data_IF_236339423773
#
_entry.id   IF_236339423773
#
_cell.length_a   1.000
_cell.length_b   1.000
_cell.length_c   1.000
_cell.angle_alpha   90.00
_cell.angle_beta   90.00
_cell.angle_gamma   90.00
#
_symmetry.space_group_name_H-M   'P 1'
#
loop_
_entity.id
_entity.type
_entity.pdbx_description
1 polymer ?
#
# COMPACT_ATOMS: atom_id res chain seq x y z
N UNK A 1 -15.96 -24.07 -28.51
CA UNK A 1 -15.98 -24.16 -26.91
C UNK A 1 -14.77 -22.87 -26.80
N UNK A 2 -15.10 -22.01 -26.42
CA UNK A 2 -14.32 -21.08 -26.02
C UNK A 2 -14.56 -20.74 -24.31
N UNK A 3 -12.95 -21.04 -23.83
CA UNK A 3 -12.76 -20.97 -22.46
C UNK A 3 -11.97 -19.74 -22.26
N UNK A 4 -12.44 -18.69 -21.74
CA UNK A 4 -11.65 -17.47 -21.63
C UNK A 4 -11.33 -17.53 -20.14
N UNK A 5 -10.01 -17.83 -19.82
CA UNK A 5 -9.09 -17.35 -19.05
C UNK A 5 -8.54 -16.06 -18.78
N UNK A 6 -9.30 -15.15 -17.58
CA UNK A 6 -8.73 -13.78 -17.07
C UNK A 6 -8.33 -13.99 -15.95
N UNK A 7 -6.94 -14.31 -15.93
CA UNK A 7 -5.83 -14.22 -14.83
C UNK A 7 -5.89 -12.56 -14.65
N UNK A 8 -6.24 -11.78 -13.48
CA UNK A 8 -5.78 -10.42 -12.87
C UNK A 8 -4.38 -10.66 -12.62
N UNK A 9 -3.61 -9.88 -13.70
CA UNK A 9 -2.30 -9.51 -13.13
C UNK A 9 -2.19 -8.11 -12.03
N UNK A 10 -1.93 -9.40 -10.88
CA UNK A 10 -1.36 -8.11 -9.83
C UNK A 10 0.50 -7.91 -10.16
N UNK A 11 0.00 -6.34 -10.00
CA UNK A 11 1.81 -5.68 -10.68
C UNK A 11 2.12 -5.71 -9.52
N UNK A 12 3.57 -6.80 -9.47
CA UNK A 12 4.53 -6.19 -7.98
C UNK A 12 5.52 -5.02 -8.48
N UNK A 13 5.86 -3.54 -8.47
CA UNK A 13 5.99 -2.51 -8.44
C UNK A 13 7.69 -2.44 -7.96
N UNK A 14 8.70 -3.75 -8.97
CA UNK A 14 9.83 -3.86 -8.01
C UNK A 14 11.23 -2.32 -8.42
N UNK A 15 11.24 -1.59 -6.94
CA UNK A 15 12.19 -0.67 -7.01
C UNK A 15 13.18 -0.62 -8.37
N UNK A 16 13.58 0.64 -8.61
CA UNK A 16 15.15 0.64 -9.19
C UNK A 16 15.16 2.54 -8.96
N UNK A 17 16.45 2.26 -8.66
CA UNK A 17 17.73 3.92 -8.55
C UNK A 17 17.72 4.96 -8.04
N UNK A 18 18.36 4.72 -6.79
CA UNK A 18 19.58 5.58 -6.64
C UNK A 18 19.96 6.57 -7.00
N UNK A 19 19.98 7.91 -6.63
CA UNK A 19 20.77 8.87 -7.52
C UNK A 19 21.52 9.99 -6.58
N UNK A 20 22.73 9.72 -5.49
CA UNK A 20 23.04 10.40 -4.71
C UNK A 20 24.29 11.74 -5.64
N UNK A 21 24.03 12.97 -5.56
CA UNK A 21 24.89 14.22 -4.77
C UNK A 21 24.85 15.04 -4.30
N UNK A 22 26.09 15.31 -3.22
CA UNK A 22 26.48 15.79 -2.46
C UNK A 22 26.33 17.69 -2.56
N UNK A 23 26.17 18.20 -1.47
CA UNK A 23 27.31 19.44 -1.05
C UNK A 23 26.37 20.99 -0.96
N UNK A 24 26.69 21.57 0.43
CA UNK A 24 26.78 23.12 0.45
C UNK A 24 26.35 23.74 1.84
N UNK A 25 27.18 23.80 2.81
CA UNK A 25 27.15 24.23 4.03
C UNK A 25 26.96 25.77 3.55
N UNK A 26 26.23 26.82 4.44
CA UNK A 26 26.40 28.13 4.65
C UNK A 26 25.84 27.77 6.21
N UNK A 27 26.15 28.84 6.84
CA UNK A 27 26.22 29.45 8.08
C UNK A 27 25.59 30.84 7.67
N UNK A 28 24.85 31.46 8.68
CA UNK A 28 24.24 32.71 8.95
C UNK A 28 23.75 33.03 10.21
N UNK A 29 24.56 33.05 11.50
CA UNK A 29 24.02 33.72 12.55
C UNK A 29 23.54 35.23 12.72
N UNK A 30 22.73 35.99 13.44
CA UNK A 30 22.48 37.39 13.79
C UNK A 30 22.02 37.17 14.94
N UNK A 31 22.44 37.12 16.07
CA UNK A 31 21.87 37.56 17.36
C UNK A 31 21.17 39.20 17.08
N UNK A 32 20.39 39.76 18.01
CA UNK A 32 19.92 39.72 19.05
C UNK A 32 18.98 40.88 19.69
N UNK A 33 17.62 40.65 20.48
CA UNK A 33 18.02 41.24 21.56
C UNK A 33 16.90 40.69 22.64
N UNK A 34 17.30 40.57 23.86
CA UNK A 34 16.43 40.12 25.38
C UNK A 34 15.74 41.62 26.08
N UNK A 35 14.19 41.50 26.43
CA UNK A 35 13.75 41.97 27.73
C UNK A 35 12.49 40.82 27.77
N UNK A 36 12.81 40.55 29.40
CA UNK A 36 12.20 40.18 30.39
C UNK A 36 10.23 40.69 30.85
N UNK A 37 9.85 39.65 31.63
CA UNK A 37 8.42 40.12 31.73
C UNK A 37 8.59 40.32 33.45
N UNK A 38 7.18 41.06 34.42
CA UNK A 38 6.10 40.17 34.10
C UNK A 38 5.18 40.56 35.19
N UNK A 39 3.65 39.88 35.19
CA UNK A 39 2.76 39.33 35.70
C UNK A 39 1.66 39.21 35.42
N UNK A 40 1.22 37.81 35.63
CA UNK A 40 0.22 37.07 36.58
C UNK A 40 -1.18 37.30 36.80
N UNK A 41 -2.18 36.31 36.33
CA UNK A 41 -2.95 35.93 37.43
C UNK A 41 -3.82 34.22 36.68
N UNK A 42 -3.17 33.31 36.56
CA UNK A 42 -4.06 32.77 38.01
C UNK A 42 -5.24 31.66 37.20
N UNK A 43 -4.65 30.84 37.56
CA UNK A 43 -5.71 29.03 37.60
C UNK A 43 -6.41 28.92 38.91
N UNK A 44 -7.38 28.36 39.15
CA UNK A 44 -7.68 27.47 40.07
C UNK A 44 -8.23 26.43 38.92
N UNK A 45 -7.48 24.78 38.60
CA UNK A 45 -7.42 23.78 39.61
C UNK A 45 -8.31 23.06 39.86
N UNK A 46 -8.22 21.49 40.24
CA UNK A 46 -6.63 20.45 40.06
C UNK A 46 -7.50 19.05 40.67
N UNK A 47 -6.91 18.00 39.61
CA UNK A 47 -6.88 17.06 40.24
C UNK A 47 -7.86 15.64 40.60
N UNK A 48 -7.57 14.15 40.23
CA UNK A 48 -6.98 13.04 41.64
C UNK A 48 -6.99 12.05 40.57
N UNK A 49 -5.63 11.54 40.56
CA UNK A 49 -5.08 10.12 41.00
C UNK A 49 -6.06 8.51 40.48
N UNK A 50 -6.02 7.58 39.78
CA UNK A 50 -4.90 6.60 39.70
C UNK A 50 -5.68 5.46 40.39
N UNK A 51 -5.72 4.51 39.71
CA UNK A 51 -4.99 2.75 40.22
C UNK A 51 -5.98 1.64 39.30
N UNK A 52 -5.71 1.42 38.47
CA UNK A 52 -5.51 -0.46 37.88
C UNK A 52 -6.56 -0.86 38.05
N UNK A 53 -6.61 -2.17 37.63
CA UNK A 53 -7.00 -3.57 37.25
C UNK A 53 -8.17 -3.70 36.82
N UNK A 54 -8.30 -4.71 35.85
CA UNK A 54 -8.02 -6.31 35.63
C UNK A 54 -8.36 -6.51 33.86
N UNK A 55 -7.65 -7.12 34.00
CA UNK A 55 -7.42 -8.39 32.08
C UNK A 55 -9.05 -9.00 32.17
N UNK A 56 -9.93 -8.69 30.96
CA UNK A 56 -10.76 -9.58 30.21
C UNK A 56 -10.79 -9.56 29.47
N UNK A 57 -10.84 -10.38 28.36
CA UNK A 57 -10.56 -10.74 26.98
C UNK A 57 -12.48 -11.04 27.12
N UNK A 58 -12.49 -9.97 26.10
CA UNK A 58 -14.26 -9.98 25.42
C UNK A 58 -13.96 -9.84 23.95
N UNK A 59 -13.93 -11.13 23.22
CA UNK A 59 -14.59 -11.65 21.95
C UNK A 59 -15.02 -10.75 21.15
N UNK A 60 -14.64 -10.81 19.39
CA UNK A 60 -14.39 -10.20 18.53
C UNK A 60 -16.20 -10.81 17.66
N UNK A 61 -16.66 -9.37 18.54
CA UNK A 61 -18.32 -9.43 17.25
C UNK A 61 -17.65 -8.15 16.37
N UNK A 62 -18.15 -9.21 14.71
CA UNK A 62 -18.18 -8.26 13.76
C UNK A 62 -19.67 -7.19 14.07
N UNK A 63 -19.10 -6.22 14.09
CA UNK A 63 -19.95 -5.03 14.29
C UNK A 63 -19.40 -3.70 13.38
N UNK A 64 -19.91 -3.29 11.93
CA UNK A 64 -19.76 -2.22 11.23
C UNK A 64 -19.00 -1.28 12.11
N UNK A 65 -17.34 -1.10 11.95
CA UNK A 65 -16.56 -0.04 12.58
C UNK A 65 -17.44 1.05 12.40
N UNK A 66 -17.89 1.89 13.26
CA UNK A 66 -18.34 3.43 12.37
C UNK A 66 -17.08 4.27 13.06
N UNK A 67 -16.28 4.74 12.02
CA UNK A 67 -15.46 5.75 12.32
C UNK A 67 -15.63 6.73 13.60
N UNK A 68 -14.83 6.94 14.16
CA UNK A 68 -14.84 7.66 15.06
C UNK A 68 -14.60 9.22 14.57
N UNK A 69 -15.38 9.60 13.25
CA UNK A 69 -15.57 10.95 13.04
C UNK A 69 -16.75 11.27 12.77
N UNK A 70 -17.18 12.37 12.36
CA UNK A 70 -18.76 12.49 11.84
C UNK A 70 -17.99 13.74 10.76
N UNK A 71 -18.98 13.58 8.94
CA UNK A 71 -18.37 14.67 8.37
C UNK A 71 -20.07 15.58 8.32
N UNK A 72 -19.91 16.69 7.75
CA UNK A 72 -20.48 17.64 7.38
C UNK A 72 -21.86 17.61 6.63
N UNK A 73 -21.93 16.46 5.59
CA UNK A 73 -22.42 15.89 5.10
C UNK A 73 -22.68 13.97 5.00
N UNK A 74 -24.04 13.99 5.40
CA UNK A 74 -24.20 12.64 5.77
C UNK A 74 -25.97 11.86 4.24
N UNK A 75 -25.40 11.25 4.28
CA UNK A 75 -26.33 9.98 3.51
C UNK A 75 -26.99 8.93 4.45
N UNK A 76 -28.48 8.28 4.33
CA UNK A 76 -28.72 7.08 5.04
C UNK A 76 -28.23 6.05 4.90
N UNK A 77 -27.14 5.41 5.53
CA UNK A 77 -27.19 3.89 5.55
C UNK A 77 -27.56 2.92 4.87
N UNK A 78 -27.79 3.01 3.41
CA UNK A 78 -28.69 1.47 3.59
C UNK A 78 -27.88 0.24 3.46
N UNK A 79 -28.58 -0.91 4.73
CA UNK A 79 -28.13 -1.81 4.58
C UNK A 79 -28.41 -2.99 3.46
N UNK A 80 -27.12 -3.39 3.11
CA UNK A 80 -27.12 -4.36 2.09
C UNK A 80 -28.02 -5.08 1.59
N UNK A 81 -28.45 -5.12 0.38
CA UNK A 81 -29.55 -6.26 -0.22
C UNK A 81 -28.91 -7.33 0.02
N UNK A 82 -29.38 -8.48 -0.63
CA UNK A 82 -29.21 -9.73 -1.48
C UNK A 82 -27.90 -9.69 -2.44
N UNK A 83 -26.81 -10.08 -2.55
CA UNK A 83 -26.02 -10.15 -3.39
C UNK A 83 -26.19 -10.38 -4.87
N UNK A 84 -26.45 -9.42 -5.57
CA UNK A 84 -26.80 -9.61 -6.87
C UNK A 84 -26.15 -10.40 -8.01
N UNK A 85 -26.26 -10.36 -9.42
CA UNK A 85 -25.63 -10.63 -10.25
C UNK A 85 -24.11 -9.70 -10.04
N UNK A 86 -23.07 -10.02 -10.75
CA UNK A 86 -22.47 -9.04 -11.22
C UNK A 86 -22.65 -7.53 -12.52
N UNK A 87 -23.39 -7.62 -12.95
CA UNK A 87 -24.18 -6.69 -13.78
C UNK A 87 -24.86 -6.07 -12.90
N UNK A 88 -25.53 -6.09 -11.71
CA UNK A 88 -26.49 -5.35 -11.19
C UNK A 88 -26.00 -5.05 -10.14
N UNK A 89 -24.69 -5.43 -9.43
CA UNK A 89 -23.55 -4.57 -8.73
C UNK A 89 -22.87 -3.89 -9.50
N UNK A 90 -22.16 -3.41 -10.68
CA UNK A 90 -21.67 -2.52 -10.99
C UNK A 90 -22.90 -1.01 -11.95
N UNK A 91 -24.10 -1.67 -11.32
CA UNK A 91 -24.91 -0.95 -11.48
C UNK A 91 -25.50 -0.09 -10.64
N UNK A 92 -25.43 -1.00 -9.51
CA UNK A 92 -25.55 -0.58 -7.91
C UNK A 92 -24.56 0.59 -7.56
N UNK A 93 -23.24 0.14 -7.64
CA UNK A 93 -21.78 1.10 -7.48
C UNK A 93 -22.26 2.19 -8.36
N UNK A 94 -22.10 2.59 -9.23
CA UNK A 94 -22.40 3.95 -10.41
C UNK A 94 -23.30 4.68 -9.59
N UNK A 95 -24.94 3.99 -9.43
CA UNK A 95 -26.15 4.62 -8.93
C UNK A 95 -25.45 5.07 -7.17
N UNK A 96 -24.90 4.09 -6.45
CA UNK A 96 -24.22 5.41 -5.32
C UNK A 96 -23.29 6.13 -5.15
N UNK A 97 -22.37 6.12 -6.18
CA UNK A 97 -21.33 7.25 -6.59
C UNK A 97 -22.02 8.43 -6.87
N UNK A 98 -23.04 8.51 -7.57
CA UNK A 98 -23.91 9.49 -8.26
C UNK A 98 -25.08 9.45 -7.34
N UNK A 99 -25.24 9.00 -5.95
CA UNK A 99 -25.84 10.03 -4.79
C UNK A 99 -24.85 10.57 -4.30
N UNK A 100 -23.40 10.10 -3.65
CA UNK A 100 -22.47 10.81 -2.74
C UNK A 100 -21.73 12.46 -3.98
N UNK A 101 -21.85 12.07 -4.89
CA UNK A 101 -21.75 13.67 -5.58
C UNK A 101 -22.35 14.61 -5.97
N UNK A 102 -23.54 14.29 -5.36
CA UNK A 102 -24.77 15.18 -5.35
C UNK A 102 -24.90 15.51 -4.05
N UNK A 103 -24.26 15.08 -2.85
CA UNK A 103 -24.84 15.57 -1.65
C UNK A 103 -22.84 16.29 -1.31
N UNK A 104 -22.00 15.66 -1.58
CA UNK A 104 -20.63 16.50 -1.75
C UNK A 104 -20.77 17.90 -2.37
N UNK A 105 -19.98 18.39 -1.49
CA UNK A 105 -20.00 20.48 -2.00
C UNK A 105 -18.63 20.97 -2.58
N UNK A 106 -17.57 19.48 -2.02
CA UNK A 106 -16.61 20.32 -2.59
C UNK A 106 -16.06 19.48 -3.82
N UNK A 107 -15.42 19.36 -4.87
CA UNK A 107 -14.38 18.68 -6.06
C UNK A 107 -13.80 17.42 -5.02
N UNK A 108 -13.36 16.82 -5.90
CA UNK A 108 -11.52 16.17 -5.73
C UNK A 108 -10.90 16.72 -5.80
N UNK A 109 -10.56 17.92 -6.52
CA UNK A 109 -9.53 19.22 -6.30
C UNK A 109 -9.27 19.81 -5.62
N UNK A 110 -10.82 19.93 -4.73
CA UNK A 110 -10.59 20.91 -3.87
C UNK A 110 -9.81 19.57 -2.33
N UNK A 111 -10.60 18.78 -2.35
CA UNK A 111 -10.07 17.24 -1.57
C UNK A 111 -8.45 17.39 -1.44
N UNK A 112 -7.76 16.68 -2.64
CA UNK A 112 -6.31 16.78 -2.91
C UNK A 112 -5.49 17.74 -2.45
N UNK A 113 -6.09 19.18 -2.79
CA UNK A 113 -5.83 20.16 -2.40
C UNK A 113 -5.53 20.25 -0.63
N UNK A 114 -6.54 19.90 -0.02
CA UNK A 114 -6.68 19.92 1.72
C UNK A 114 -5.75 18.96 1.57
N UNK A 115 -5.89 17.62 1.29
CA UNK A 115 -4.75 17.18 1.89
C UNK A 115 -3.32 17.29 1.52
N UNK A 116 -2.92 17.36 0.41
CA UNK A 116 -1.77 18.19 0.47
C UNK A 116 -1.11 19.07 1.06
N UNK A 117 -2.23 19.93 1.58
CA UNK A 117 -1.83 21.20 2.49
C UNK A 117 -1.37 20.38 3.43
N UNK A 118 -1.97 18.98 4.62
CA UNK A 118 -2.01 18.33 5.47
C UNK A 118 -0.89 17.90 5.39
N UNK A 119 -0.25 16.56 4.36
CA UNK A 119 0.36 15.69 4.09
C UNK A 119 1.25 15.77 2.97
N UNK A 120 2.51 16.35 2.83
CA UNK A 120 2.98 16.97 1.90
C UNK A 120 3.67 15.44 0.92
N UNK A 121 2.91 15.75 -0.48
CA UNK A 121 3.40 14.48 -0.93
C UNK A 121 2.76 14.58 -2.76
N UNK A 122 2.61 13.32 -3.07
CA UNK A 122 2.20 13.15 -4.63
C UNK A 122 0.83 12.38 -4.26
N UNK A 123 -0.42 12.85 -4.45
CA UNK A 123 -1.69 12.43 -4.88
C UNK A 123 -1.95 10.96 -5.66
N UNK A 124 -2.19 9.80 -5.36
CA UNK A 124 -1.96 8.76 -6.02
C UNK A 124 -3.36 8.13 -6.03
N UNK A 125 -4.48 8.05 -5.29
CA UNK A 125 -5.59 8.18 -5.47
C UNK A 125 -6.49 9.35 -4.82
N UNK A 126 -7.80 9.07 -5.26
CA UNK A 126 -8.87 10.05 -4.76
C UNK A 126 -10.01 9.28 -5.06
N UNK A 127 -11.21 9.05 -3.94
CA UNK A 127 -12.29 8.65 -3.61
C UNK A 127 -13.45 9.14 -3.07
N UNK A 128 -14.82 9.11 -3.61
CA UNK A 128 -15.64 9.76 -2.84
C UNK A 128 -16.23 8.98 -2.24
N UNK A 129 -16.48 8.41 -1.07
CA UNK A 129 -17.12 7.17 -0.90
C UNK A 129 -18.32 7.81 0.94
N UNK A 130 -18.64 6.50 1.43
CA UNK A 130 -19.75 6.47 2.73
C UNK A 130 -18.98 5.66 3.84
N UNK A 131 -18.55 6.01 4.70
CA UNK A 131 -18.11 5.87 5.55
C UNK A 131 -19.32 5.86 7.21
N UNK A 132 -20.26 4.80 7.27
CA UNK A 132 -20.76 5.04 8.80
C UNK A 132 -22.24 5.93 8.28
N UNK A 133 -22.19 6.64 7.64
CA UNK A 133 -23.63 7.55 7.03
C UNK A 133 -22.67 9.11 6.96
N UNK A 134 -21.30 9.09 6.83
CA UNK A 134 -20.37 10.28 6.53
C UNK A 134 -19.51 10.29 5.07
N UNK A 135 -20.51 11.22 4.24
CA UNK A 135 -19.61 11.63 3.12
C UNK A 135 -18.23 11.99 3.21
N UNK A 136 -17.26 11.54 2.53
CA UNK A 136 -15.96 11.81 3.07
C UNK A 136 -14.88 11.33 1.39
N UNK A 137 -13.83 12.24 1.31
CA UNK A 137 -12.95 11.98 0.33
C UNK A 137 -11.64 11.48 1.14
N UNK A 138 -11.64 10.15 0.54
CA UNK A 138 -10.15 9.10 0.64
C UNK A 138 -8.91 10.12 0.07
N UNK A 139 -8.42 10.02 0.53
CA UNK A 139 -7.08 10.58 -0.50
C UNK A 139 -5.40 10.31 -0.39
N UNK A 140 -5.03 9.23 -1.18
CA UNK A 140 -3.97 8.63 -0.79
C UNK A 140 -2.73 9.18 -1.31
N UNK A 141 -2.15 9.80 -0.49
CA UNK A 141 -0.59 10.65 -0.28
C UNK A 141 0.67 9.75 -0.32
N UNK A 142 1.59 9.40 -1.34
CA UNK A 142 2.91 9.32 -1.21
C UNK A 142 4.07 10.41 -0.86
N UNK A 143 4.37 10.64 0.30
CA UNK A 143 5.37 11.12 1.02
C UNK A 143 7.29 11.09 0.23
N UNK A 144 7.75 12.19 -0.17
CA UNK A 144 9.04 11.56 -0.73
C UNK A 144 9.83 10.32 -0.27
N UNK A 145 9.55 9.72 1.39
CA UNK A 145 10.49 8.94 1.89
C UNK A 145 9.54 7.77 1.54
N UNK A 146 8.40 7.52 0.65
CA UNK A 146 7.63 6.27 0.54
C UNK A 146 6.46 5.81 1.16
N UNK A 147 6.62 7.11 2.13
CA UNK A 147 5.55 6.66 3.02
C UNK A 147 4.30 7.02 3.09
N UNK A 148 3.11 6.19 2.32
CA UNK A 148 1.51 6.10 2.43
C UNK A 148 0.82 6.80 3.12
N UNK A 149 -0.12 7.54 2.95
CA UNK A 149 -0.99 8.28 3.87
C UNK A 149 -2.21 8.26 3.49
N UNK A 150 -3.63 7.82 4.08
CA UNK A 150 -5.08 7.62 3.77
C UNK A 150 -5.45 8.84 4.74
N UNK A 151 -5.76 9.93 3.60
CA UNK A 151 -6.26 11.47 4.56
C UNK A 151 -7.67 11.22 4.16
N UNK A 152 -8.37 11.51 5.24
CA UNK A 152 -10.01 11.41 5.14
C UNK A 152 -10.59 12.73 5.46
N UNK A 153 -10.95 13.23 4.48
CA UNK A 153 -11.46 14.76 3.76
C UNK A 153 -12.76 15.09 4.14
N UNK A 154 -13.28 15.96 4.74
CA UNK A 154 -15.46 16.28 5.07
C UNK A 154 -15.62 16.73 3.62
N UNK A 155 -16.90 16.18 2.36
CA UNK A 155 -17.06 15.69 1.33
C UNK A 155 -17.86 17.67 1.41
N UNK A 156 -18.13 17.78 2.59
CA UNK A 156 -18.92 19.06 2.64
C UNK A 156 -18.24 20.53 2.79
N UNK A 157 -16.94 20.41 3.45
CA UNK A 157 -16.26 21.56 3.87
C UNK A 157 -14.51 21.63 3.43
N UNK A 158 -14.08 20.56 3.38
CA UNK A 158 -12.52 19.95 3.43
C UNK A 158 -11.64 19.75 4.01
N UNK A 159 -12.57 19.67 5.31
CA UNK A 159 -11.78 20.01 6.63
C UNK A 159 -10.74 18.21 6.63
N UNK A 160 -9.93 17.98 7.26
CA UNK A 160 -9.02 16.82 7.38
C UNK A 160 -10.12 16.39 8.63
N UNK A 161 -10.45 14.58 8.33
CA UNK A 161 -11.29 14.26 9.47
C UNK A 161 -10.49 13.11 10.50
N UNK A 162 -9.67 12.16 9.38
CA UNK A 162 -8.61 11.48 9.92
C UNK A 162 -7.57 11.22 9.11
N UNK A 163 -6.34 10.68 9.06
CA UNK A 163 -5.33 10.52 8.92
C UNK A 163 -4.43 8.90 9.09
N UNK A 164 -4.71 8.37 7.80
CA UNK A 164 -4.26 6.70 8.58
C UNK A 164 -2.91 6.60 7.26
N UNK A 165 -1.34 6.70 8.66
CA UNK A 165 -0.69 6.63 8.08
C UNK A 165 -0.32 4.69 7.47
N UNK A 166 -0.30 4.36 6.10
CA UNK A 166 -0.24 3.05 5.93
C UNK A 166 1.34 2.67 6.59
N UNK A 167 1.89 2.33 8.06
CA UNK A 167 2.84 2.15 8.71
C UNK A 167 3.09 0.95 8.32
N UNK A 168 3.38 0.32 7.31
CA UNK A 168 4.53 -0.50 6.45
C UNK A 168 5.40 -1.15 8.07
N UNK A 169 5.16 -0.82 9.51
CA UNK A 169 6.43 -1.38 10.73
C UNK A 169 5.94 -2.18 11.39
N UNK A 170 4.50 -2.80 10.87
CA UNK A 170 3.30 -3.26 11.98
C UNK A 170 2.89 -4.56 11.17
N UNK A 171 3.81 -5.20 9.69
CA UNK A 171 4.34 -6.27 9.17
C UNK A 171 5.27 -6.60 8.99
N UNK A 172 6.47 -6.34 10.07
CA UNK A 172 8.19 -6.84 10.63
C UNK A 172 8.08 -8.28 11.38
N UNK A 173 6.38 -9.10 10.86
CA UNK A 173 6.59 -9.80 11.46
C UNK A 173 7.12 -11.20 11.07
N UNK A 174 6.93 -11.56 9.87
CA UNK A 174 8.21 -12.14 9.23
C UNK A 174 9.03 -11.59 8.03
N UNK A 175 9.22 -10.84 7.69
CA UNK A 175 10.00 -9.64 6.47
C UNK A 175 11.37 -9.70 6.61
N UNK A 176 12.12 -9.98 8.11
CA UNK A 176 13.15 -10.20 8.11
C UNK A 176 14.21 -11.13 8.44
N UNK A 177 13.34 -12.14 8.12
CA UNK A 177 13.38 -14.01 7.86
C UNK A 177 13.41 -14.16 6.35
N UNK A 178 12.36 -13.40 5.45
CA UNK A 178 12.68 -13.69 4.01
C UNK A 178 13.95 -12.78 3.40
N UNK A 179 13.93 -11.59 3.97
CA UNK A 179 15.50 -10.86 3.09
C UNK A 179 16.77 -11.48 3.98
N UNK A 180 16.82 -12.23 4.90
CA UNK A 180 17.68 -13.04 5.20
C UNK A 180 18.34 -14.39 4.38
N UNK A 181 16.91 -15.21 4.15
CA UNK A 181 17.11 -15.97 2.83
C UNK A 181 17.45 -15.67 1.79
N UNK A 182 16.53 -14.66 1.41
CA UNK A 182 16.90 -14.09 -0.36
C UNK A 182 18.82 -14.18 -0.46
N UNK A 183 18.89 -12.91 0.86
CA UNK A 183 20.55 -12.85 0.75
C UNK A 183 21.63 -14.17 0.80
N UNK A 184 20.92 -15.03 1.67
CA UNK A 184 21.17 -16.28 1.38
C UNK A 184 21.76 -17.00 0.47
N UNK A 185 20.31 -17.37 -0.51
CA UNK A 185 20.55 -17.79 -1.47
C UNK A 185 21.24 -16.90 -2.33
N UNK A 186 21.21 -15.67 -3.11
CA UNK A 186 22.42 -14.65 -3.79
C UNK A 186 23.94 -15.25 -3.11
N UNK A 187 23.80 -14.99 -1.83
CA UNK A 187 25.70 -15.34 -2.04
C UNK A 187 25.94 -17.13 -2.22
N UNK A 188 24.71 -18.06 -2.18
CA UNK A 188 25.14 -19.40 -2.44
C UNK A 188 24.87 -19.21 -4.49
N UNK A 189 24.32 -18.76 -5.09
CA UNK A 189 24.33 -19.09 -6.37
C UNK A 189 25.65 -18.71 -6.98
N UNK A 190 26.14 -18.95 -8.01
CA UNK A 190 27.36 -18.93 -9.03
C UNK A 190 27.03 -18.41 -10.10
N UNK A 191 26.32 -18.70 -10.63
CA UNK A 191 25.53 -17.37 -11.93
C UNK A 191 24.55 -16.50 -11.62
N UNK A 192 24.42 -15.93 -12.58
CA UNK A 192 23.27 -14.78 -12.31
C UNK A 192 21.95 -14.89 -13.38
N UNK A 193 21.25 -14.10 -13.27
CA UNK A 193 20.02 -14.91 -13.78
C UNK A 193 20.21 -14.74 -15.20
N UNK A 194 20.79 -13.75 -15.94
CA UNK A 194 21.00 -13.85 -17.22
C UNK A 194 21.54 -15.14 -18.15
N UNK A 195 22.69 -15.80 -17.12
CA UNK A 195 23.13 -17.56 -17.52
C UNK A 195 22.19 -18.34 -17.12
N UNK A 196 21.01 -17.83 -16.44
CA UNK A 196 19.89 -19.21 -15.95
C UNK A 196 19.27 -19.10 -17.25
N UNK A 197 18.60 -17.37 -17.37
CA UNK A 197 17.62 -17.21 -18.56
C UNK A 197 18.25 -17.44 -19.73
N UNK A 198 19.34 -17.93 -20.22
CA UNK A 198 19.86 -18.40 -21.67
C UNK A 198 20.11 -19.87 -21.30
N UNK A 199 20.04 -20.66 -20.18
CA UNK A 199 20.08 -21.87 -19.95
C UNK A 199 18.43 -22.43 -20.02
N UNK A 200 17.87 -21.38 -19.86
CA UNK A 200 16.28 -22.09 -20.08
C UNK A 200 15.82 -21.80 -21.56
N UNK A 201 16.16 -20.87 -22.54
CA UNK A 201 15.91 -20.98 -23.30
C UNK A 201 16.70 -21.30 -24.57
N UNK A 202 18.01 -21.89 -24.08
CA UNK A 202 18.01 -23.17 -25.29
C UNK A 202 17.61 -24.49 -24.69
N UNK A 203 16.69 -24.99 -23.73
CA UNK A 203 15.90 -25.78 -23.79
C UNK A 203 14.31 -25.77 -24.14
N UNK A 204 13.72 -24.36 -23.81
CA UNK A 204 12.59 -23.30 -23.62
C UNK A 204 12.16 -23.09 -24.99
N UNK A 205 12.35 -22.46 -26.25
CA UNK A 205 12.14 -21.35 -27.16
C UNK A 205 11.26 -20.92 -26.60
N UNK A 206 11.41 -19.43 -26.28
CA UNK A 206 10.38 -18.53 -26.01
C UNK A 206 10.98 -16.79 -25.41
N UNK A 207 10.04 -16.28 -24.68
CA UNK A 207 10.80 -15.02 -23.91
C UNK A 207 10.71 -15.26 -22.56
N UNK A 208 11.43 -15.23 -22.31
CA UNK A 208 11.80 -14.96 -20.83
C UNK A 208 10.95 -13.88 -20.10
N UNK A 209 10.21 -14.26 -19.29
CA UNK A 209 9.48 -13.36 -18.56
C UNK A 209 9.62 -12.78 -17.29
N UNK A 210 10.36 -13.76 -16.22
CA UNK A 210 10.95 -14.35 -15.36
C UNK A 210 11.90 -14.89 -14.90
N UNK A 211 12.59 -14.26 -14.19
CA UNK A 211 14.18 -15.32 -13.51
C UNK A 211 14.44 -14.66 -12.04
N UNK A 212 13.14 -16.08 -10.97
CA UNK A 212 13.33 -15.81 -9.82
C UNK A 212 14.36 -16.76 -9.10
N UNK A 213 15.10 -16.43 -7.93
CA UNK A 213 15.84 -17.08 -6.96
C UNK A 213 15.53 -17.38 -5.68
N UNK A 214 15.64 -19.23 -6.08
CA UNK A 214 14.51 -19.89 -5.17
C UNK A 214 15.23 -20.93 -4.51
N UNK A 215 14.91 -21.84 -3.44
CA UNK A 215 15.11 -23.04 -2.91
C UNK A 215 14.12 -23.90 -3.27
N UNK A 216 14.52 -24.89 -4.39
CA UNK A 216 14.15 -26.31 -4.65
C UNK A 216 14.67 -27.32 -3.83
N UNK A 217 14.41 -28.43 -2.82
CA UNK A 217 14.70 -29.56 -1.88
C UNK A 217 15.91 -29.18 -1.40
N UNK A 218 16.27 -27.80 -1.10
CA UNK A 218 17.44 -27.53 -0.12
C UNK A 218 18.53 -27.31 -1.53
N UNK A 219 18.22 -27.22 -2.79
CA UNK A 219 19.09 -26.56 -3.43
C UNK A 219 18.87 -25.06 -4.20
N UNK A 220 19.39 -24.10 -4.14
CA UNK A 220 19.51 -23.12 -4.53
C UNK A 220 19.36 -23.40 -6.38
N UNK A 221 18.01 -22.89 -6.92
CA UNK A 221 18.05 -22.74 -8.48
C UNK A 221 17.53 -21.30 -8.68
N UNK A 222 17.34 -21.26 -9.66
CA UNK A 222 16.84 -20.12 -10.85
C UNK A 222 15.32 -20.82 -11.45
N UNK A 223 14.33 -20.39 -10.77
CA UNK A 223 12.82 -20.84 -11.48
C UNK A 223 12.67 -19.06 -12.96
N UNK A 224 12.89 -20.14 -14.25
CA UNK A 224 12.62 -19.51 -15.10
C UNK A 224 11.25 -19.38 -15.96
N UNK A 225 10.60 -18.28 -15.85
CA UNK A 225 9.40 -18.76 -16.85
C UNK A 225 9.71 -18.09 -17.99
N UNK A 226 9.27 -18.89 -19.27
CA UNK A 226 9.13 -18.61 -20.48
C UNK A 226 8.14 -19.19 -21.46
N UNK A 227 7.71 -17.93 -21.82
CA UNK A 227 6.29 -18.26 -23.10
C UNK A 227 7.17 -18.18 -23.85
N UNK A 228 6.31 -19.32 -24.49
CA UNK A 228 6.42 -19.46 -26.36
C UNK A 228 5.63 -19.12 -27.39
N UNK A 229 5.87 -19.46 -28.92
CA UNK A 229 5.12 -18.14 -29.23
C UNK A 229 3.40 -18.63 -29.48
N UNK A 230 3.37 -20.00 -29.34
CA UNK A 230 2.04 -20.33 -29.21
C UNK A 230 1.15 -19.65 -28.00
N UNK A 231 1.91 -19.38 -26.57
CA UNK A 231 1.61 -18.26 -25.45
C UNK A 231 1.40 -19.37 -24.44
N UNK A 232 2.10 -20.74 -24.49
CA UNK A 232 2.05 -21.50 -23.74
C UNK A 232 3.35 -21.43 -22.49
N UNK A 233 2.97 -20.85 -21.67
CA UNK A 233 4.25 -20.76 -20.46
C UNK A 233 4.83 -21.80 -19.75
N UNK A 234 5.81 -21.62 -19.55
CA UNK A 234 6.68 -23.13 -18.87
C UNK A 234 7.83 -22.09 -17.92
N UNK A 235 7.83 -23.39 -16.80
CA UNK A 235 8.63 -22.93 -15.85
C UNK A 235 9.66 -23.39 -16.20
N UNK A 236 10.98 -22.90 -15.85
CA UNK A 236 12.45 -23.67 -16.50
C UNK A 236 13.22 -23.81 -14.81
N UNK A 237 13.52 -25.15 -14.23
CA UNK A 237 14.45 -24.87 -12.83
C UNK A 237 15.83 -25.17 -13.40
N UNK A 238 16.47 -24.06 -13.09
CA UNK A 238 17.84 -24.31 -13.46
C UNK A 238 19.05 -23.90 -11.79
N UNK A 239 19.73 -25.16 -11.94
CA UNK A 239 20.77 -24.98 -10.60
C UNK A 239 21.33 -23.59 -10.85
N UNK A 240 21.72 -23.10 -9.85
CA UNK A 240 22.55 -21.56 -9.67
C UNK A 240 23.21 -21.77 -9.45
N UNK A 241 24.49 -23.14 -8.82
CA UNK A 241 24.95 -23.02 -8.69
C UNK A 241 26.59 -23.39 -10.25
N UNK A 242 25.86 -23.82 -11.35
CA UNK A 242 26.22 -24.97 -12.00
C UNK A 242 25.66 -24.12 -13.38
N UNK A 243 24.33 -23.62 -13.41
CA UNK A 243 23.26 -23.88 -15.00
C UNK A 243 23.04 -24.89 -14.89
N UNK A 244 23.35 -25.67 -14.59
CA UNK A 244 22.18 -27.30 -15.20
C UNK A 244 20.56 -26.65 -15.39
N UNK A 245 19.60 -26.99 -16.29
CA UNK A 245 18.58 -27.31 -16.25
C UNK A 245 18.08 -28.50 -15.59
N UNK A 246 17.56 -28.31 -14.40
CA UNK A 246 17.02 -29.22 -13.19
C UNK A 246 15.65 -30.44 -14.01
N UNK A 247 14.00 -29.64 -14.00
CA UNK A 247 13.31 -29.55 -14.51
C UNK A 247 12.89 -28.69 -15.45
N UNK A 248 11.17 -28.51 -16.12
CA UNK A 248 10.52 -28.06 -16.74
C UNK A 248 9.04 -28.30 -16.39
N UNK A 249 8.30 -27.42 -16.65
CA UNK A 249 7.11 -27.72 -15.89
C UNK A 249 6.27 -26.80 -17.05
N UNK A 250 5.29 -26.93 -18.21
CA UNK A 250 4.46 -26.36 -18.54
C UNK A 250 3.03 -26.17 -17.53
N UNK A 251 2.73 -25.24 -17.31
CA UNK A 251 1.27 -24.53 -17.08
C UNK A 251 0.12 -25.27 -18.00
#
# INVERSE_FOLDING_TARGET
>A
MATTSKVKKVIYSSLFGLGLTAGGVTLASAATTQEKPPTTIEAPGNKTDTESTDSKATEHDEADEKPDYTSSVTVPVTKEGPEGSDADEAKADRAEQAKLEKVAKIDAKAASKAATDKVPGTVDEIDLDEEGGNVVYEVEVTAKDGTETDVIVDAGNGKILAQETDDKSDDKGDDADDKAEQAKLEKAAKIDAKAASKAATDKVPGTVDEADLDEVDGKVVYEVEVTAKDGTETDVIVDATNGKVLSQQAD
#
